data_IF_513073181576
#
_entry.id   IF_513073181576
#
_cell.length_a   1.000
_cell.length_b   1.000
_cell.length_c   1.000
_cell.angle_alpha   90.00
_cell.angle_beta   90.00
_cell.angle_gamma   90.00
#
_symmetry.space_group_name_H-M   'P 1'
#
loop_
_entity.id
_entity.type
_entity.pdbx_description
1 polymer ?
#
# COMPACT_ATOMS: atom_id res chain seq x y z
N UNK A 1 19.32 7.94 0.02
CA UNK A 1 19.38 7.58 1.50
C UNK A 1 20.18 6.36 1.40
N UNK A 2 19.21 4.91 0.91
CA UNK A 2 19.71 3.82 0.60
C UNK A 2 21.34 3.73 0.23
N UNK A 3 21.84 4.38 -0.80
CA UNK A 3 23.20 4.49 -1.17
C UNK A 3 24.15 4.66 -0.13
N UNK A 4 23.81 5.65 0.65
CA UNK A 4 24.34 6.02 1.42
C UNK A 4 24.70 5.42 3.01
N UNK A 5 23.79 4.61 3.34
CA UNK A 5 23.46 3.52 4.48
C UNK A 5 24.42 2.59 3.66
N UNK A 6 24.78 2.02 2.51
CA UNK A 6 25.12 0.88 1.76
C UNK A 6 26.98 1.29 1.73
N UNK A 7 26.96 2.71 1.41
CA UNK A 7 28.43 2.99 1.55
C UNK A 7 29.09 3.33 2.90
N UNK A 8 28.25 3.67 3.72
CA UNK A 8 28.93 3.95 5.01
C UNK A 8 28.86 2.45 5.57
N UNK A 9 28.10 1.17 5.55
CA UNK A 9 28.42 -0.55 5.80
C UNK A 9 30.15 -0.25 5.18
N UNK A 10 29.99 -0.42 4.29
CA UNK A 10 30.79 -0.48 3.17
C UNK A 10 32.86 0.06 3.42
N UNK A 11 32.46 1.09 3.99
CA UNK A 11 33.50 1.46 4.86
C UNK A 11 34.22 1.02 5.68
N UNK A 12 33.12 0.48 7.08
CA UNK A 12 33.85 0.18 8.36
C UNK A 12 35.30 -0.68 7.95
N UNK A 13 34.92 -1.97 7.03
CA UNK A 13 36.16 -2.70 6.90
C UNK A 13 37.53 -2.16 6.74
N UNK A 14 37.17 -1.09 5.87
CA UNK A 14 38.91 -0.89 5.17
C UNK A 14 39.09 0.56 6.35
N UNK A 15 38.33 0.80 7.31
CA UNK A 15 38.85 1.76 8.36
C UNK A 15 39.87 0.97 9.20
N UNK A 16 38.88 -0.67 9.76
CA UNK A 16 39.67 -1.23 10.29
C UNK A 16 40.98 -1.51 9.97
N UNK A 17 41.31 -1.73 8.81
CA UNK A 17 42.14 -2.21 8.28
C UNK A 17 43.39 -1.38 8.23
N UNK A 18 43.12 -0.21 8.23
CA UNK A 18 44.45 1.13 8.35
C UNK A 18 44.97 1.25 10.05
N UNK A 19 43.88 0.75 11.49
CA UNK A 19 44.40 0.90 12.34
C UNK A 19 46.12 -0.27 12.33
N UNK A 20 47.21 0.33 12.89
CA UNK A 20 48.31 0.14 12.69
C UNK A 20 48.63 -1.30 14.36
N UNK A 21 47.57 -0.62 15.45
CA UNK A 21 47.27 -1.32 16.30
C UNK A 21 46.88 -3.04 16.19
N UNK A 22 45.99 -3.95 15.32
CA UNK A 22 45.32 -4.51 15.30
C UNK A 22 46.44 -6.13 14.71
N UNK A 23 46.95 -7.04 15.15
CA UNK A 23 47.16 -7.79 14.21
C UNK A 23 47.14 -8.22 13.17
N UNK A 24 47.11 -8.36 11.88
CA UNK A 24 47.21 -8.13 10.44
C UNK A 24 47.12 -10.01 10.62
N UNK A 25 45.85 -9.84 10.69
CA UNK A 25 45.25 -11.71 9.45
C UNK A 25 45.52 -11.17 7.97
N UNK A 26 46.40 -12.34 7.32
CA UNK A 26 46.68 -12.16 5.93
C UNK A 26 45.07 -12.10 5.32
N UNK A 27 44.28 -12.98 5.60
CA UNK A 27 42.98 -13.08 4.93
C UNK A 27 42.43 -11.51 5.59
N UNK A 28 42.47 -10.80 6.65
CA UNK A 28 41.31 -10.04 6.35
C UNK A 28 42.19 -8.72 5.11
N UNK A 29 43.70 -8.62 4.72
CA UNK A 29 44.21 -8.07 3.75
C UNK A 29 43.55 -8.16 2.33
N UNK A 30 42.89 -9.18 2.38
CA UNK A 30 42.43 -9.37 1.05
C UNK A 30 40.86 -9.32 1.32
N UNK A 31 40.43 -9.88 2.31
CA UNK A 31 38.49 -9.56 2.33
C UNK A 31 38.34 -8.64 2.37
N UNK A 32 39.14 -7.78 3.31
CA UNK A 32 37.98 -6.28 3.10
C UNK A 32 38.16 -5.38 2.39
N UNK A 33 39.11 -5.35 1.29
CA UNK A 33 39.04 -4.41 0.26
C UNK A 33 38.35 -5.32 -0.55
N UNK A 34 37.89 -6.04 -0.99
CA UNK A 34 36.85 -6.75 -1.42
C UNK A 34 35.98 -6.73 -1.05
N UNK A 35 35.36 -6.58 0.12
CA UNK A 35 34.39 -6.73 0.90
C UNK A 35 33.43 -5.24 0.57
N UNK A 36 34.61 -4.28 0.55
CA UNK A 36 34.47 -2.67 0.95
C UNK A 36 34.01 -2.03 -0.82
N UNK A 37 35.20 -2.88 -1.95
CA UNK A 37 34.83 -2.58 -3.25
C UNK A 37 33.32 -3.42 -3.60
N UNK A 38 32.76 -4.00 -3.25
CA UNK A 38 31.49 -4.53 -3.66
C UNK A 38 30.43 -3.67 -2.92
N UNK A 39 30.69 -3.50 -1.74
CA UNK A 39 29.52 -2.81 -0.91
C UNK A 39 29.39 -0.79 -1.89
N UNK A 40 30.55 -0.54 -2.47
CA UNK A 40 30.88 1.06 -3.07
C UNK A 40 30.27 0.79 -4.12
N UNK A 41 30.29 -0.78 -4.94
CA UNK A 41 30.04 -0.40 -6.25
C UNK A 41 28.35 -0.75 -6.62
N UNK A 42 27.85 -1.28 -5.23
CA UNK A 42 26.32 -1.52 -5.20
C UNK A 42 25.76 -0.24 -4.94
N UNK A 43 26.77 0.93 -4.14
CA UNK A 43 26.45 1.95 -3.60
C UNK A 43 25.85 3.19 -4.68
N UNK A 44 26.80 2.61 -5.42
CA UNK A 44 27.26 4.16 -6.92
C UNK A 44 26.20 3.48 -7.84
N UNK A 45 25.73 2.05 -7.85
CA UNK A 45 24.80 1.46 -8.80
C UNK A 45 23.49 1.97 -8.46
N UNK A 46 23.05 1.84 -7.20
CA UNK A 46 21.70 2.55 -6.59
C UNK A 46 22.16 4.50 -7.26
N UNK A 47 23.10 4.70 -7.16
CA UNK A 47 22.64 6.37 -7.38
C UNK A 47 22.65 6.26 -9.18
N UNK A 48 23.25 5.42 -9.66
CA UNK A 48 22.49 5.55 -11.32
C UNK A 48 21.33 5.20 -11.79
N UNK A 49 21.11 4.22 -11.45
CA UNK A 49 19.55 2.94 -11.33
C UNK A 49 19.44 2.52 -10.33
N UNK A 50 17.66 2.48 -10.47
CA UNK A 50 17.09 1.51 -9.68
C UNK A 50 17.34 -0.16 -9.90
N UNK A 51 17.59 -1.16 -8.77
CA UNK A 51 18.12 -2.54 -9.31
C UNK A 51 16.90 -3.08 -9.46
N UNK A 52 16.20 -3.96 -10.68
CA UNK A 52 16.03 -4.80 -10.71
C UNK A 52 15.76 -5.91 -9.50
N UNK A 53 14.48 -6.28 -9.32
CA UNK A 53 14.16 -7.35 -8.47
C UNK A 53 15.40 -8.23 -8.03
N UNK A 54 15.67 -8.97 -8.97
CA UNK A 54 16.63 -9.87 -8.95
C UNK A 54 17.84 -9.56 -8.61
N UNK A 55 18.51 -8.80 -9.16
CA UNK A 55 19.81 -7.99 -9.11
C UNK A 55 19.53 -7.22 -7.65
N UNK A 56 18.55 -6.78 -6.67
CA UNK A 56 18.46 -6.15 -5.65
C UNK A 56 18.40 -7.69 -4.55
N UNK A 57 18.23 -8.76 -5.09
CA UNK A 57 17.99 -10.12 -4.03
C UNK A 57 19.69 -10.48 -4.15
N UNK A 58 20.28 -10.43 -5.22
CA UNK A 58 21.52 -11.04 -5.85
C UNK A 58 22.59 -10.14 -4.60
N UNK A 59 22.11 -8.66 -4.58
CA UNK A 59 23.14 -8.01 -3.31
C UNK A 59 22.79 -8.29 -2.41
N UNK A 60 21.61 -8.27 -1.55
CA UNK A 60 21.39 -8.69 -0.48
C UNK A 60 22.05 -9.63 -0.23
N UNK A 61 22.33 -10.84 -0.80
CA UNK A 61 22.90 -12.18 -0.82
C UNK A 61 23.99 -12.14 -0.73
N UNK A 62 24.64 -11.37 -1.73
CA UNK A 62 26.24 -11.38 -1.83
C UNK A 62 26.82 -10.40 -0.61
N UNK A 63 26.14 -9.27 -0.40
CA UNK A 63 26.55 -8.53 1.24
C UNK A 63 26.02 -9.32 2.40
N UNK A 64 25.56 -10.38 2.43
CA UNK A 64 25.69 -10.74 3.30
C UNK A 64 26.46 -11.87 3.99
N UNK A 65 27.31 -12.31 2.87
CA UNK A 65 28.63 -13.38 2.68
C UNK A 65 29.68 -12.47 2.84
N UNK A 66 29.22 -11.16 1.91
CA UNK A 66 30.58 -10.05 2.34
C UNK A 66 31.18 -9.71 3.92
N UNK A 67 29.68 -9.26 4.32
CA UNK A 67 29.73 -8.73 5.89
C UNK A 67 30.36 -10.16 7.07
N UNK A 68 29.69 -11.79 6.78
CA UNK A 68 30.07 -12.53 7.42
C UNK A 68 31.58 -12.62 6.96
N UNK A 69 32.38 -12.85 5.95
CA UNK A 69 34.15 -12.58 5.28
C UNK A 69 34.24 -11.88 6.03
N UNK A 70 34.16 -10.27 6.09
CA UNK A 70 34.74 -9.19 6.77
C UNK A 70 34.62 -9.63 8.08
N UNK A 71 33.95 -10.00 8.91
CA UNK A 71 33.56 -10.60 10.43
C UNK A 71 34.57 -11.57 10.85
N UNK A 72 34.69 -12.44 10.02
CA UNK A 72 35.39 -13.61 10.52
C UNK A 72 36.83 -13.77 10.27
N UNK A 73 37.25 -12.50 8.96
CA UNK A 73 38.53 -12.06 9.19
C UNK A 73 39.42 -11.25 9.71
N UNK A 74 38.46 -10.35 10.99
CA UNK A 74 39.20 -9.95 12.00
C UNK A 74 40.10 -10.96 12.65
N UNK A 75 40.93 -9.98 13.31
CA UNK A 75 41.89 -10.58 14.50
C UNK A 75 41.24 -10.50 15.90
N UNK A 76 40.24 -9.26 16.22
CA UNK A 76 39.66 -9.18 17.50
C UNK A 76 38.37 -9.58 17.26
N UNK A 77 38.11 -11.10 17.96
CA UNK A 77 36.63 -12.06 17.99
C UNK A 77 35.66 -10.71 18.62
N UNK A 78 36.22 -9.88 19.24
CA UNK A 78 35.13 -8.88 19.72
C UNK A 78 34.43 -7.72 18.49
N UNK A 79 35.62 -7.31 17.68
CA UNK A 79 35.21 -6.53 17.07
C UNK A 79 34.88 -7.18 15.58
N UNK A 80 34.73 -8.45 15.27
CA UNK A 80 34.21 -9.25 14.50
C UNK A 80 32.44 -8.88 14.36
N UNK A 81 32.31 -9.56 16.00
CA UNK A 81 31.09 -9.68 16.42
C UNK A 81 30.25 -8.83 16.54
N UNK A 82 30.59 -7.28 16.92
CA UNK A 82 30.46 -5.89 16.88
C UNK A 82 29.80 -5.54 15.33
N UNK A 83 30.79 -6.06 14.20
CA UNK A 83 30.83 -5.80 12.94
C UNK A 83 29.79 -6.66 12.55
N UNK A 84 29.16 -7.75 13.01
CA UNK A 84 27.94 -8.98 12.75
C UNK A 84 26.46 -7.79 13.11
N UNK A 85 26.44 -6.54 13.63
CA UNK A 85 25.60 -5.65 13.72
C UNK A 85 25.36 -4.88 12.35
N UNK A 86 25.82 -5.31 11.29
CA UNK A 86 25.72 -4.98 10.27
C UNK A 86 24.49 -5.67 9.21
N UNK A 87 24.75 -6.37 9.73
CA UNK A 87 23.31 -7.81 9.04
C UNK A 87 21.87 -7.64 9.61
N UNK A 88 21.87 -6.45 10.50
CA UNK A 88 20.72 -5.88 11.43
C UNK A 88 19.91 -5.24 10.42
N UNK A 89 21.23 -3.94 9.93
CA UNK A 89 20.72 -2.92 8.90
C UNK A 89 20.59 -3.75 7.50
N UNK A 90 20.72 -4.90 7.61
CA UNK A 90 20.92 -5.65 5.64
C UNK A 90 19.16 -5.90 5.91
N UNK A 91 19.16 -6.96 7.37
CA UNK A 91 18.28 -7.16 7.62
C UNK A 91 16.70 -6.97 7.42
N UNK A 92 17.09 -4.96 7.93
CA UNK A 92 15.64 -4.05 7.82
C UNK A 92 15.47 -3.88 6.51
N UNK A 93 16.59 -3.72 5.40
CA UNK A 93 16.55 -3.50 3.74
C UNK A 93 15.59 -4.52 3.55
N UNK A 94 16.38 -5.92 3.86
CA UNK A 94 15.26 -7.22 3.27
C UNK A 94 13.69 -7.21 3.39
N UNK A 95 13.80 -6.55 4.48
CA UNK A 95 12.43 -6.31 5.46
C UNK A 95 11.16 -5.34 4.92
N UNK A 96 11.97 -4.35 3.98
CA UNK A 96 11.22 -3.48 3.28
C UNK A 96 10.97 -3.80 2.20
N UNK A 97 11.84 -4.33 1.09
CA UNK A 97 12.03 -4.89 -0.30
C UNK A 97 12.03 -6.00 -0.70
N UNK A 98 11.69 -7.63 0.23
CA UNK A 98 12.03 -8.89 -0.15
C UNK A 98 11.36 -9.46 0.35
N UNK A 99 11.12 -10.48 0.18
CA UNK A 99 10.32 -11.78 1.19
C UNK A 99 10.79 -12.40 2.29
N UNK A 100 10.21 -12.95 3.02
CA UNK A 100 10.87 -14.40 4.21
C UNK A 100 11.72 -14.94 4.14
N UNK A 101 11.83 -15.31 3.35
CA UNK A 101 13.00 -16.06 2.93
C UNK A 101 14.64 -15.96 2.66
N UNK A 102 14.32 -14.72 1.84
CA UNK A 102 15.76 -13.79 2.24
C UNK A 102 15.67 -13.50 3.06
N UNK A 103 14.99 -12.73 4.29
CA UNK A 103 15.27 -12.52 5.18
C UNK A 103 15.90 -13.75 6.53
N UNK A 104 15.36 -14.52 6.15
CA UNK A 104 15.64 -15.90 6.74
C UNK A 104 16.89 -16.31 6.11
N UNK A 105 17.41 -16.11 5.47
CA UNK A 105 19.22 -16.38 4.73
C UNK A 105 20.12 -15.47 5.64
N UNK A 106 19.36 -14.04 5.34
CA UNK A 106 20.34 -13.34 5.86
C UNK A 106 20.15 -13.84 7.64
N UNK A 107 19.55 -13.91 7.96
CA UNK A 107 19.41 -14.24 9.49
C UNK A 107 20.85 -15.14 9.80
N UNK A 108 19.91 -16.65 9.01
CA UNK A 108 20.80 -18.07 9.36
C UNK A 108 22.47 -17.46 9.38
N UNK A 109 22.63 -16.86 8.16
CA UNK A 109 24.72 -16.28 8.00
C UNK A 109 24.70 -15.66 9.07
N UNK A 110 23.95 -14.31 9.63
CA UNK A 110 24.14 -13.90 10.58
C UNK A 110 24.61 -14.14 11.94
N UNK A 111 23.57 -15.21 12.31
CA UNK A 111 23.45 -16.42 13.35
C UNK A 111 24.75 -17.29 13.39
N UNK A 112 25.41 -18.51 12.12
CA UNK A 112 26.48 -18.71 12.01
C UNK A 112 27.58 -18.05 12.30
N UNK A 113 27.88 -16.49 11.63
CA UNK A 113 29.17 -15.82 11.47
C UNK A 113 29.11 -15.36 13.16
N UNK A 114 27.85 -14.81 13.89
CA UNK A 114 27.68 -14.96 15.81
C UNK A 114 28.08 -15.77 15.90
N UNK A 115 27.74 -17.32 16.35
CA UNK A 115 28.51 -18.49 16.46
C UNK A 115 30.02 -18.88 16.51
N UNK A 116 30.03 -18.54 15.59
CA UNK A 116 31.62 -18.53 15.51
C UNK A 116 32.55 -17.62 16.10
N UNK A 117 31.88 -16.73 15.68
CA UNK A 117 32.49 -15.34 16.98
C UNK A 117 32.95 -15.68 18.14
N UNK A 118 31.51 -16.24 18.55
CA UNK A 118 31.51 -16.25 20.11
C UNK A 118 32.52 -17.27 20.71
N UNK A 119 32.61 -18.45 19.88
CA UNK A 119 33.36 -19.53 20.14
C UNK A 119 34.90 -19.08 20.02
N UNK A 120 35.47 -18.05 19.49
CA UNK A 120 36.52 -17.86 19.06
C UNK A 120 36.80 -16.63 20.67
N UNK A 121 35.84 -16.15 21.17
CA UNK A 121 35.16 -14.88 21.96
C UNK A 121 35.74 -15.64 23.45
N UNK A 122 35.31 -16.49 23.90
CA UNK A 122 35.58 -17.39 24.86
C UNK A 122 36.50 -18.10 25.30
N UNK A 123 37.60 -17.97 23.85
CA UNK A 123 38.67 -18.41 24.15
C UNK A 123 39.96 -17.10 24.71
N UNK A 124 39.46 -16.31 24.65
CA UNK A 124 40.26 -14.77 24.88
C UNK A 124 39.44 -14.26 25.95
N UNK A 125 38.36 -13.80 26.04
CA UNK A 125 37.74 -13.40 27.33
C UNK A 125 36.96 -14.22 27.80
N UNK A 126 36.31 -13.62 29.43
CA UNK A 126 35.34 -14.20 29.87
C UNK A 126 33.96 -14.91 28.94
N UNK A 127 32.93 -16.02 29.42
CA UNK A 127 31.86 -16.44 28.88
C UNK A 127 31.09 -15.69 29.14
N UNK A 128 30.66 -14.69 30.06
CA UNK A 128 29.80 -13.92 30.69
C UNK A 128 30.04 -12.62 29.51
N UNK A 129 31.06 -11.85 29.08
CA UNK A 129 31.32 -10.97 28.35
C UNK A 129 30.93 -11.68 27.30
N UNK A 130 31.29 -12.70 26.44
CA UNK A 130 30.91 -13.34 25.25
C UNK A 130 29.66 -13.92 25.18
N UNK A 131 28.48 -14.16 26.15
CA UNK A 131 27.07 -14.57 26.34
C UNK A 131 26.83 -12.76 26.19
N UNK A 132 27.03 -11.54 26.68
CA UNK A 132 26.22 -10.78 26.65
C UNK A 132 26.33 -9.83 25.62
N UNK A 133 27.47 -9.97 24.86
CA UNK A 133 27.91 -9.77 23.42
C UNK A 133 27.11 -10.61 22.00
N UNK A 134 27.02 -11.54 22.12
CA UNK A 134 26.14 -12.85 21.81
C UNK A 134 24.57 -12.37 21.87
N UNK A 135 24.34 -12.19 22.82
CA UNK A 135 22.45 -11.79 23.20
C UNK A 135 22.47 -10.29 22.51
N UNK A 136 23.31 -9.09 22.82
CA UNK A 136 23.28 -8.12 21.93
C UNK A 136 22.62 -7.74 20.67
N UNK A 137 23.81 -8.75 19.71
CA UNK A 137 23.87 -8.87 18.37
C UNK A 137 22.88 -9.44 17.90
N UNK A 138 22.11 -10.92 18.97
CA UNK A 138 21.07 -11.46 18.67
C UNK A 138 19.57 -10.95 18.52
N UNK A 139 19.87 -9.89 19.80
CA UNK A 139 18.32 -8.88 19.88
C UNK A 139 18.55 -7.60 18.47
N UNK A 140 19.57 -7.57 18.46
CA UNK A 140 19.84 -6.52 17.26
C UNK A 140 18.98 -6.76 16.18
N UNK A 141 19.62 -8.12 15.54
CA UNK A 141 19.21 -8.90 14.35
C UNK A 141 17.78 -9.09 14.55
N UNK A 142 16.96 -9.45 15.19
CA UNK A 142 15.87 -9.85 15.62
C UNK A 142 15.07 -8.18 15.61
N UNK A 143 15.40 -7.82 16.46
CA UNK A 143 14.03 -6.51 16.51
C UNK A 143 14.53 -5.31 15.94
N UNK A 144 15.43 -5.20 14.85
CA UNK A 144 15.47 -4.12 13.79
C UNK A 144 14.67 -4.17 13.03
N UNK A 145 14.75 -5.62 11.85
CA UNK A 145 14.20 -5.94 11.30
C UNK A 145 12.60 -5.85 11.08
N UNK A 146 11.97 -6.75 12.58
CA UNK A 146 10.90 -6.64 13.13
C UNK A 146 10.37 -4.98 13.33
N UNK A 147 11.22 -4.44 13.74
CA UNK A 147 10.79 -2.91 14.29
C UNK A 147 10.32 -2.13 12.68
N UNK A 148 10.89 -2.27 11.55
CA UNK A 148 10.88 -1.91 10.53
C UNK A 148 9.50 -2.68 9.77
N UNK A 149 9.57 -3.65 9.86
CA UNK A 149 8.10 -4.55 9.34
C UNK A 149 7.15 -3.95 10.49
N UNK A 150 7.15 -3.99 11.62
CA UNK A 150 6.00 -3.42 12.32
C UNK A 150 5.80 -1.77 11.79
N UNK A 151 6.69 -0.55 11.70
CA UNK A 151 6.64 0.40 11.33
C UNK A 151 6.12 0.23 10.10
N UNK A 152 6.30 0.03 9.00
CA UNK A 152 5.78 -0.08 7.59
C UNK A 152 4.34 -1.02 7.58
N UNK A 153 3.88 -1.92 8.21
CA UNK A 153 2.29 -1.98 8.38
C UNK A 153 1.51 -1.09 9.25
N UNK A 154 1.96 -0.54 10.21
CA UNK A 154 1.57 0.67 10.86
C UNK A 154 1.57 1.49 10.13
N UNK A 155 1.76 2.19 9.26
CA UNK A 155 1.91 3.27 8.29
C UNK A 155 0.68 2.98 7.07
N UNK A 156 1.14 1.32 7.06
CA UNK A 156 0.27 1.18 5.56
C UNK A 156 -1.15 0.99 6.14
N UNK A 157 -1.14 0.67 7.56
CA UNK A 157 -3.05 0.38 8.03
C UNK A 157 -3.62 1.74 8.04
N UNK A 158 -2.83 2.69 8.88
CA UNK A 158 -3.31 4.29 8.76
C UNK A 158 -3.49 5.01 7.66
N UNK A 159 -2.79 4.34 6.83
CA UNK A 159 -3.21 4.62 5.06
C UNK A 159 -4.31 4.33 4.49
N UNK A 160 -4.65 2.70 4.61
CA UNK A 160 -5.43 2.21 4.48
C UNK A 160 -7.01 2.49 5.29
N UNK A 161 -7.52 3.25 6.67
CA UNK A 161 -8.01 3.31 7.24
C UNK A 161 -8.95 4.82 7.20
N UNK A 162 -7.95 5.34 6.10
CA UNK A 162 -8.95 6.75 5.61
C UNK A 162 -9.78 6.35 4.67
N UNK A 163 -11.24 6.75 5.25
CA UNK A 163 -12.21 6.28 4.89
C UNK A 163 -12.46 7.55 3.41
N UNK A 164 -12.02 8.22 3.69
CA UNK A 164 -12.13 9.68 2.27
C UNK A 164 -11.02 9.75 1.50
N UNK A 165 -12.03 9.94 -0.02
CA UNK A 165 -10.51 10.52 -0.68
C UNK A 165 -9.61 11.68 -0.24
N UNK A 166 -8.75 11.58 -0.67
CA UNK A 166 -8.00 12.87 -0.53
C UNK A 166 -8.21 13.97 -1.02
N UNK A 167 -8.33 13.47 -2.60
CA UNK A 167 -8.79 15.03 -3.22
C UNK A 167 -10.28 15.05 -3.40
N UNK A 168 -11.31 14.87 -2.77
CA UNK A 168 -12.47 15.40 -3.09
C UNK A 168 -12.91 15.48 -1.62
N UNK A 169 -12.65 14.79 -0.86
CA UNK A 169 -13.27 14.29 0.56
C UNK A 169 -14.68 13.50 0.71
N UNK A 170 -14.83 12.90 -0.34
CA UNK A 170 -15.58 11.85 -0.68
C UNK A 170 -15.55 10.26 0.57
N UNK A 171 -16.08 9.87 0.51
CA UNK A 171 -16.20 8.50 0.77
C UNK A 171 -14.95 7.24 0.00
N UNK A 172 -14.24 6.85 -0.21
CA UNK A 172 -13.69 6.02 -0.76
C UNK A 172 -14.32 4.40 -0.98
N UNK A 173 -14.41 3.91 -2.02
CA UNK A 173 -15.47 2.51 -2.37
C UNK A 173 -15.21 1.40 -1.08
N UNK A 174 -14.62 1.32 -0.24
CA UNK A 174 -14.60 0.47 0.81
C UNK A 174 -15.72 1.38 1.77
N UNK A 175 -15.95 2.63 1.97
CA UNK A 175 -16.11 2.79 3.24
C UNK A 175 -17.74 3.60 2.43
N UNK A 176 -17.43 3.49 1.22
CA UNK A 176 -18.91 3.37 0.87
C UNK A 176 -20.16 2.14 1.00
N UNK A 177 -19.67 1.12 0.93
CA UNK A 177 -20.77 0.05 1.18
C UNK A 177 -20.44 -0.50 2.71
N UNK A 178 -19.48 0.35 3.60
CA UNK A 178 -19.69 0.51 5.10
C UNK A 178 -20.47 1.34 5.38
N UNK A 179 -20.51 2.04 4.78
CA UNK A 179 -21.96 3.32 5.08
C UNK A 179 -23.67 3.25 4.76
N UNK A 180 -23.43 2.42 3.60
CA UNK A 180 -24.74 2.29 2.91
C UNK A 180 -25.43 0.89 3.67
N UNK A 181 -24.38 0.09 3.81
CA UNK A 181 -25.19 -1.01 5.33
C UNK A 181 -26.13 -0.71 6.37
N UNK A 182 -25.02 0.54 7.06
CA UNK A 182 -25.03 1.25 7.96
C UNK A 182 -26.54 2.09 8.24
N UNK A 183 -26.32 2.75 6.73
CA UNK A 183 -28.17 3.32 6.23
C UNK A 183 -29.02 2.40 6.13
N UNK A 184 -29.04 1.08 5.98
CA UNK A 184 -29.98 -0.04 5.75
C UNK A 184 -30.82 -0.12 7.07
N UNK A 185 -29.44 -0.32 8.00
CA UNK A 185 -29.86 -0.62 9.51
C UNK A 185 -30.30 0.18 10.47
N UNK A 186 -30.40 1.75 9.74
CA UNK A 186 -30.39 3.12 10.45
C UNK A 186 -32.05 2.87 10.13
N UNK A 187 -32.67 2.63 9.11
CA UNK A 187 -34.15 2.68 8.06
C UNK A 187 -35.00 2.73 8.70
N UNK A 188 -36.09 3.68 8.72
CA UNK A 188 -37.01 3.26 9.17
C UNK A 188 -38.32 2.38 8.62
N UNK A 189 -39.11 1.67 9.33
CA UNK A 189 -40.80 0.93 8.64
C UNK A 189 -41.00 1.57 7.76
N UNK A 190 -41.30 1.18 6.80
CA UNK A 190 -42.39 1.45 5.37
C UNK A 190 -41.86 1.10 4.04
N UNK A 191 -42.99 0.91 3.13
CA UNK A 191 -42.24 0.95 1.66
C UNK A 191 -40.89 1.65 1.63
N UNK A 192 -40.08 1.39 1.23
CA UNK A 192 -39.03 2.10 0.99
C UNK A 192 -37.95 1.22 -0.12
N UNK A 193 -37.27 2.02 -0.98
CA UNK A 193 -36.37 1.27 -2.51
C UNK A 193 -34.85 1.93 -1.87
N UNK A 194 -33.80 1.11 -1.78
CA UNK A 194 -32.57 1.54 -1.88
C UNK A 194 -32.19 1.79 -3.57
N UNK A 195 -31.90 3.05 -3.82
CA UNK A 195 -31.17 3.26 -4.91
C UNK A 195 -29.81 3.31 -5.01
N UNK A 196 -29.22 3.27 -5.58
CA UNK A 196 -27.67 3.12 -6.47
C UNK A 196 -27.62 3.73 -7.50
N UNK A 197 -26.77 5.05 -7.99
CA UNK A 197 -26.00 5.71 -9.07
C UNK A 197 -24.60 5.59 -9.23
N UNK A 198 -24.33 4.80 -10.28
CA UNK A 198 -23.23 4.38 -10.59
C UNK A 198 -22.69 6.17 -12.18
N UNK A 199 -21.50 7.08 -11.60
CA UNK A 199 -21.59 8.20 -12.22
C UNK A 199 -20.18 7.90 -13.27
N UNK A 200 -20.44 8.21 -13.91
CA UNK A 200 -18.69 7.94 -14.99
C UNK A 200 -18.43 9.60 -15.46
N UNK A 201 -17.67 10.41 -15.28
CA UNK A 201 -17.20 11.65 -15.87
C UNK A 201 -16.88 11.46 -17.67
N UNK A 202 -17.63 11.80 -18.73
CA UNK A 202 -17.37 11.99 -20.24
C UNK A 202 -16.07 13.01 -20.01
N UNK A 203 -15.16 12.17 -21.17
CA UNK A 203 -13.94 13.03 -21.79
C UNK A 203 -13.34 13.26 -20.66
N UNK A 204 -12.82 12.68 -19.55
CA UNK A 204 -12.33 13.53 -18.61
C UNK A 204 -10.51 13.28 -18.82
N UNK A 205 -10.05 12.08 -19.78
CA UNK A 205 -8.87 12.49 -20.38
C UNK A 205 -8.40 12.97 -21.06
N UNK A 206 -9.39 13.09 -21.86
CA UNK A 206 -9.59 14.47 -22.61
C UNK A 206 -9.45 15.82 -22.38
N UNK A 207 -9.97 16.09 -21.34
CA UNK A 207 -9.76 17.47 -20.27
C UNK A 207 -8.30 17.66 -19.39
N UNK A 208 -7.91 16.45 -18.88
CA UNK A 208 -6.58 15.93 -18.44
C UNK A 208 -6.01 16.63 -20.08
N UNK A 209 -5.46 15.78 -21.16
CA UNK A 209 -4.98 15.75 -22.08
C UNK A 209 -4.65 17.45 -22.69
N UNK A 210 -5.61 18.28 -22.33
CA UNK A 210 -5.96 19.31 -22.97
C UNK A 210 -5.94 20.54 -22.26
N UNK A 211 -5.94 20.25 -20.75
CA UNK A 211 -5.99 21.57 -19.48
C UNK A 211 -4.85 21.16 -18.36
N UNK A 212 -4.12 19.83 -18.66
CA UNK A 212 -3.15 19.47 -17.53
C UNK A 212 -4.12 18.71 -16.15
N UNK A 213 -3.24 17.65 -15.43
CA UNK A 213 -3.46 16.98 -14.52
C UNK A 213 -4.47 18.01 -13.43
N UNK A 214 -3.94 19.48 -13.01
CA UNK A 214 -3.84 19.87 -12.01
C UNK A 214 -5.50 20.79 -12.34
N UNK A 215 -6.08 20.56 -13.62
CA UNK A 215 -7.13 21.08 -14.13
C UNK A 215 -8.26 19.92 -13.81
N UNK A 216 -7.60 18.76 -13.96
CA UNK A 216 -8.96 17.61 -13.93
C UNK A 216 -9.37 17.55 -12.78
N UNK A 217 -7.93 17.72 -11.41
CA UNK A 217 -8.34 17.52 -10.42
C UNK A 217 -9.00 18.61 -9.75
N UNK A 218 -9.17 19.54 -10.18
CA UNK A 218 -10.20 20.84 -9.63
C UNK A 218 -11.57 20.60 -10.33
N UNK A 219 -11.39 20.01 -11.39
CA UNK A 219 -13.27 19.51 -11.86
C UNK A 219 -13.25 18.09 -11.34
N UNK A 220 -12.91 17.28 -10.98
CA UNK A 220 -13.06 16.00 -9.81
C UNK A 220 -13.88 17.34 -8.07
N UNK A 221 -12.67 17.61 -7.84
CA UNK A 221 -13.31 18.78 -6.67
C UNK A 221 -14.85 19.45 -6.81
N UNK A 222 -15.08 20.09 -8.03
CA UNK A 222 -16.15 20.50 -8.39
C UNK A 222 -17.31 19.82 -8.35
N UNK A 223 -16.97 18.61 -8.93
CA UNK A 223 -18.02 17.50 -9.04
C UNK A 223 -18.36 17.04 -8.13
N UNK A 224 -17.80 17.14 -6.93
CA UNK A 224 -18.01 16.15 -5.71
C UNK A 224 -18.71 17.42 -4.96
N UNK A 225 -18.55 18.83 -4.70
CA UNK A 225 -19.13 20.07 -4.64
C UNK A 225 -20.62 19.62 -4.88
N UNK A 226 -20.76 19.84 -6.48
CA UNK A 226 -22.00 20.04 -6.92
C UNK A 226 -22.68 18.52 -6.44
N UNK A 227 -22.47 17.34 -6.75
CA UNK A 227 -22.63 15.95 -5.78
C UNK A 227 -23.55 16.58 -4.61
N UNK A 228 -22.85 17.45 -3.33
CA UNK A 228 -22.81 17.02 -1.57
C UNK A 228 -24.15 17.86 -1.86
N UNK A 229 -24.05 19.06 -3.07
CA UNK A 229 -25.30 20.30 -3.35
C UNK A 229 -26.48 20.06 -3.36
N UNK A 230 -26.63 19.11 -3.99
CA UNK A 230 -28.05 18.40 -4.66
C UNK A 230 -28.54 17.18 -4.00
N UNK A 231 -27.38 16.43 -3.03
CA UNK A 231 -28.15 15.21 -2.52
C UNK A 231 -28.46 15.44 -0.94
N UNK A 232 -29.21 15.10 -0.72
CA UNK A 232 -29.65 15.50 0.62
C UNK A 232 -28.23 15.05 1.90
N UNK A 233 -28.33 15.14 3.12
CA UNK A 233 -27.49 15.08 3.80
C UNK A 233 -27.13 13.49 4.44
N UNK A 234 -28.19 12.71 4.15
CA UNK A 234 -28.24 11.75 4.40
C UNK A 234 -27.89 10.24 3.16
N UNK A 235 -27.54 10.97 2.38
CA UNK A 235 -26.61 10.46 1.25
C UNK A 235 -25.59 10.56 1.16
N UNK A 236 -25.04 8.84 0.89
CA UNK A 236 -24.18 8.35 0.94
C UNK A 236 -23.40 8.69 -0.76
N UNK A 237 -22.60 9.25 -0.65
CA UNK A 237 -21.67 9.71 -1.77
C UNK A 237 -20.19 9.24 -1.94
N UNK A 238 -19.68 8.82 -2.83
CA UNK A 238 -18.30 7.90 -2.94
C UNK A 238 -17.66 8.28 -4.45
N UNK A 239 -16.58 8.36 -4.31
CA UNK A 239 -15.38 8.28 -5.24
C UNK A 239 -14.78 7.05 -5.34
N UNK A 240 -15.03 6.16 -6.41
CA UNK A 240 -14.57 4.82 -6.30
C UNK A 240 -13.58 4.66 -6.88
N UNK A 241 -13.07 5.52 -7.74
CA UNK A 241 -11.43 5.65 -8.57
C UNK A 241 -11.19 6.68 -9.63
N UNK A 242 -10.13 7.47 -9.67
CA UNK A 242 -10.31 8.17 -11.34
C UNK A 242 -11.51 9.12 -11.10
N UNK A 243 -12.30 9.23 -12.53
CA UNK A 243 -13.30 9.69 -12.62
C UNK A 243 -14.54 9.37 -12.72
N UNK A 244 -14.42 8.07 -11.49
CA UNK A 244 -15.84 7.26 -11.21
C UNK A 244 -16.31 7.82 -9.85
N UNK A 245 -18.33 8.31 -9.80
CA UNK A 245 -18.30 8.25 -8.40
C UNK A 245 -19.55 7.27 -8.36
N UNK A 246 -19.85 7.18 -7.10
CA UNK A 246 -21.46 6.63 -6.29
C UNK A 246 -22.61 7.25 -5.42
N UNK A 247 -23.11 7.26 -5.49
CA UNK A 247 -24.80 8.00 -5.22
C UNK A 247 -25.04 6.71 -4.25
N UNK A 248 -25.79 6.72 -2.93
CA UNK A 248 -26.70 5.83 -2.82
C UNK A 248 -27.54 6.33 -1.40
N UNK A 249 -28.75 6.26 -1.60
CA UNK A 249 -29.55 6.67 -0.43
C UNK A 249 -30.95 5.58 -0.50
N UNK A 250 -32.13 6.09 0.34
CA UNK A 250 -33.34 4.94 0.66
C UNK A 250 -34.51 6.81 0.37
N UNK A 251 -35.29 5.91 -1.09
CA UNK A 251 -36.26 6.60 -1.50
C UNK A 251 -37.39 5.74 -1.08
N UNK A 252 -38.71 7.08 -0.50
CA UNK A 252 -39.71 6.41 -0.99
C UNK A 252 -40.39 6.04 -2.12
N UNK A 253 -39.62 6.02 -3.51
CA UNK A 253 -40.21 5.69 -4.87
C UNK A 253 -39.13 4.72 -5.50
N UNK A 254 -39.95 3.93 -6.11
CA UNK A 254 -38.90 2.87 -7.12
C UNK A 254 -38.39 3.90 -8.40
N UNK A 255 -39.25 4.89 -8.80
CA UNK A 255 -39.01 5.69 -10.32
C UNK A 255 -37.69 6.62 -9.45
N UNK A 256 -36.20 6.61 -10.02
CA UNK A 256 -35.08 7.04 -9.52
C UNK A 256 -34.47 8.43 -10.98
N UNK A 257 -35.38 8.41 -11.95
CA UNK A 257 -34.73 9.02 -13.18
C UNK A 257 -34.50 10.48 -12.91
N UNK A 258 -35.58 10.66 -11.83
CA UNK A 258 -35.76 12.48 -11.80
C UNK A 258 -34.44 12.72 -10.69
N UNK A 259 -33.88 11.97 -10.25
CA UNK A 259 -32.25 12.10 -9.81
C UNK A 259 -31.58 12.11 -10.03
N UNK A 260 -31.51 11.20 -11.02
CA UNK A 260 -30.15 10.74 -12.11
C UNK A 260 -30.12 11.98 -13.08
N UNK A 261 -31.31 12.62 -13.55
CA UNK A 261 -31.40 13.51 -14.45
C UNK A 261 -30.94 15.12 -13.43
N UNK A 262 -30.99 14.84 -11.97
CA UNK A 262 -30.68 16.04 -11.26
C UNK A 262 -28.94 16.09 -11.05
N UNK A 263 -28.69 14.84 -10.68
CA UNK A 263 -26.95 15.24 -10.41
C UNK A 263 -26.14 14.97 -11.57
N UNK A 264 -27.18 14.73 -13.18
CA UNK A 264 -26.55 14.73 -14.18
C UNK A 264 -26.44 16.71 -14.69
N UNK A 265 -27.46 17.12 -14.73
CA UNK A 265 -27.30 18.64 -14.72
C UNK A 265 -26.38 19.30 -13.99
N UNK A 266 -26.47 18.71 -12.23
CA UNK A 266 -25.82 19.53 -11.38
C UNK A 266 -23.94 19.45 -12.25
N UNK A 267 -23.57 18.47 -12.53
CA UNK A 267 -22.06 17.96 -12.61
C UNK A 267 -22.24 19.08 -14.04
N UNK A 268 -22.74 18.67 -14.97
CA UNK A 268 -22.90 19.38 -16.29
C UNK A 268 -23.04 20.80 -16.12
N UNK A 269 -23.49 21.68 -14.93
CA UNK A 269 -23.58 22.90 -14.31
C UNK A 269 -22.64 23.42 -13.61
N UNK A 270 -21.05 22.49 -13.78
CA UNK A 270 -19.93 22.65 -12.92
C UNK A 270 -19.73 23.73 -14.01
N UNK A 271 -18.22 24.70 -13.65
CA UNK A 271 -17.50 25.49 -14.58
C UNK A 271 -16.50 25.06 -15.16
N UNK A 272 -16.63 23.64 -15.44
CA UNK A 272 -15.84 23.00 -16.00
C UNK A 272 -16.33 22.58 -17.54
N UNK A 273 -16.18 22.03 -18.79
CA UNK A 273 -16.47 21.46 -19.78
C UNK A 273 -17.06 20.10 -19.73
N UNK A 274 -17.53 19.60 -18.45
CA UNK A 274 -17.61 18.46 -18.66
C UNK A 274 -18.81 17.82 -18.21
N UNK A 275 -19.18 16.58 -18.42
CA UNK A 275 -20.56 15.82 -18.53
C UNK A 275 -19.88 14.67 -17.71
N UNK A 276 -21.08 13.71 -17.61
CA UNK A 276 -21.55 12.50 -17.06
C UNK A 276 -22.67 11.58 -17.74
N UNK A 277 -22.23 10.33 -17.63
CA UNK A 277 -22.88 9.12 -17.87
C UNK A 277 -23.70 8.83 -16.48
N UNK A 278 -24.64 8.83 -15.96
CA UNK A 278 -25.45 8.05 -15.54
C UNK A 278 -25.84 6.65 -15.09
N UNK A 279 -25.67 5.78 -14.41
CA UNK A 279 -26.92 4.86 -14.28
C UNK A 279 -27.50 4.65 -13.01
N UNK A 280 -28.45 4.43 -12.95
CA UNK A 280 -29.46 4.37 -11.63
C UNK A 280 -29.93 3.04 -11.67
N UNK A 281 -29.83 2.44 -10.69
CA UNK A 281 -30.30 1.29 -10.07
C UNK A 281 -31.60 1.62 -8.65
N UNK A 282 -32.51 0.53 -8.50
CA UNK A 282 -33.46 0.84 -7.57
C UNK A 282 -34.06 -0.73 -7.21
N UNK A 283 -34.01 -0.84 -6.01
CA UNK A 283 -34.38 -2.34 -5.53
C UNK A 283 -35.50 -2.30 -4.00
N UNK A 284 -36.55 -3.18 -4.29
CA UNK A 284 -37.14 -2.89 -2.83
C UNK A 284 -36.73 -3.50 -1.54
N UNK A 285 -36.78 -2.49 -0.68
CA UNK A 285 -36.51 -2.83 0.99
C UNK A 285 -37.55 -3.85 1.38
N UNK A 286 -37.22 -4.74 2.05
CA UNK A 286 -37.93 -5.86 3.02
C UNK A 286 -38.34 -5.64 4.12
N UNK A 287 -39.39 -5.30 4.79
CA UNK A 287 -39.38 -5.28 6.53
C UNK A 287 -38.31 -5.96 7.41
N UNK A 288 -37.95 -6.87 7.17
CA UNK A 288 -36.63 -7.85 8.11
C UNK A 288 -35.36 -7.56 7.00
N UNK A 289 -34.04 -6.79 7.73
CA UNK A 289 -33.16 -7.02 6.91
C UNK A 289 -32.06 -8.16 6.87
N UNK A 290 -31.80 -8.42 6.37
CA UNK A 290 -30.69 -9.86 6.62
C UNK A 290 -29.36 -9.46 6.55
N UNK A 291 -28.31 -9.74 7.74
CA UNK A 291 -27.07 -9.42 7.38
C UNK A 291 -26.49 -10.17 6.26
N UNK A 292 -26.76 -11.45 5.71
CA UNK A 292 -26.76 -11.89 4.50
C UNK A 292 -26.94 -10.93 3.21
N UNK A 293 -27.39 -10.16 3.14
CA UNK A 293 -27.57 -9.04 2.71
C UNK A 293 -26.55 -7.60 1.74
N UNK A 294 -25.51 -7.95 2.39
CA UNK A 294 -24.13 -7.02 1.99
C UNK A 294 -24.02 -7.86 0.14
N UNK A 295 -24.07 -8.72 0.04
CA UNK A 295 -24.59 -9.26 -1.77
C UNK A 295 -25.15 -8.16 -2.15
N UNK A 296 -26.82 -7.92 -1.78
CA UNK A 296 -27.42 -7.17 -2.15
C UNK A 296 -27.06 -5.46 -2.83
N UNK A 297 -25.80 -4.95 -1.91
CA UNK A 297 -25.25 -3.42 -2.48
C UNK A 297 -24.35 -3.98 -3.47
N UNK A 298 -23.74 -4.91 -3.68
CA UNK A 298 -22.90 -4.90 -4.64
C UNK A 298 -23.74 -5.54 -6.06
N UNK A 299 -24.48 -6.65 -5.72
CA UNK A 299 -25.46 -6.51 -6.87
C UNK A 299 -26.29 -5.54 -6.95
N UNK A 300 -27.09 -4.00 -6.60
CA UNK A 300 -27.36 -3.19 -7.09
C UNK A 300 -26.53 -1.99 -7.64
N UNK A 301 -25.06 -1.94 -7.22
CA UNK A 301 -24.05 -1.33 -7.80
C UNK A 301 -23.68 -1.41 -8.99
N UNK A 302 -23.63 -2.77 -9.25
CA UNK A 302 -23.60 -3.71 -10.43
C UNK A 302 -24.34 -3.16 -11.37
N UNK A 303 -25.94 -3.55 -11.49
CA UNK A 303 -26.81 -3.03 -12.12
C UNK A 303 -26.83 -1.19 -12.60
N UNK A 304 -26.34 -0.80 -11.52
CA UNK A 304 -26.23 0.72 -11.69
C UNK A 304 -25.22 0.78 -12.97
N UNK A 305 -23.80 0.21 -12.95
CA UNK A 305 -22.99 0.18 -13.66
C UNK A 305 -23.25 0.11 -15.30
N UNK A 306 -23.83 -1.48 -15.30
CA UNK A 306 -24.45 -1.61 -16.41
C UNK A 306 -24.87 -0.86 -17.18
N UNK A 307 -26.42 0.02 -16.64
CA UNK A 307 -26.98 1.06 -17.25
C UNK A 307 -26.12 2.47 -17.18
N UNK A 308 -24.96 2.64 -16.82
CA UNK A 308 -24.02 3.81 -16.97
C UNK A 308 -23.07 3.38 -17.83
N UNK A 309 -22.57 2.22 -18.26
CA UNK A 309 -21.74 1.59 -19.64
C UNK A 309 -22.92 2.35 -20.56
N UNK A 310 -24.06 1.63 -20.31
CA UNK A 310 -25.33 1.85 -22.14
C UNK A 310 -25.23 3.41 -21.76
N UNK A 311 -25.42 4.03 -21.11
CA UNK A 311 -25.22 5.56 -21.00
C UNK A 311 -24.53 5.63 -21.93
N UNK A 312 -23.11 5.90 -21.64
CA UNK A 312 -21.93 6.30 -22.18
C UNK A 312 -21.60 5.75 -23.40
N UNK A 313 -22.04 5.07 -23.69
CA UNK A 313 -21.85 3.73 -25.21
C UNK A 313 -22.67 4.62 -26.47
N UNK A 314 -24.36 5.37 -25.36
CA UNK A 314 -25.14 5.90 -26.31
C UNK A 314 -24.94 7.19 -27.00
N UNK A 315 -23.40 7.59 -26.31
CA UNK A 315 -23.00 8.96 -26.93
C UNK A 315 -22.72 9.83 -25.05
N UNK A 316 -22.61 9.40 -24.31
CA UNK A 316 -22.66 9.80 -23.20
C UNK A 316 -23.59 11.43 -22.58
N UNK A 317 -23.49 12.24 -21.28
CA UNK A 317 -24.39 13.22 -20.95
C UNK A 317 -25.90 12.66 -21.40
N UNK A 318 -26.00 11.45 -20.38
CA UNK A 318 -27.29 10.97 -19.95
C UNK A 318 -27.55 10.12 -18.98
N UNK A 319 -28.51 9.97 -18.82
CA UNK A 319 -29.08 8.60 -17.38
C UNK A 319 -30.00 7.96 -18.42
N UNK A 320 -29.65 6.54 -17.23
CA UNK A 320 -30.31 5.36 -17.25
C UNK A 320 -30.91 4.89 -16.62
N UNK A 321 -32.14 4.64 -15.94
CA UNK A 321 -32.29 3.66 -14.80
C UNK A 321 -33.11 2.55 -15.28
N UNK A 322 -32.57 1.48 -14.20
CA UNK A 322 -32.54 0.09 -14.40
C UNK A 322 -33.66 -0.31 -12.71
N UNK A 323 -34.69 -0.92 -12.89
CA UNK A 323 -35.16 -1.75 -11.36
C UNK A 323 -34.79 -2.75 -11.39
N UNK A 324 -34.86 -3.06 -10.32
CA UNK A 324 -34.51 -4.53 -10.08
C UNK A 324 -35.44 -5.74 -9.19
N UNK A 325 -36.23 -6.13 -9.79
CA UNK A 325 -37.41 -7.13 -9.22
C UNK A 325 -36.05 -8.13 -8.07
N UNK A 326 -36.93 -8.10 -7.04
CA UNK A 326 -36.35 -8.75 -5.52
C UNK A 326 -35.95 -10.51 -6.18
N UNK A 327 -36.57 -11.25 -6.98
CA UNK A 327 -35.99 -12.05 -7.80
C UNK A 327 -34.92 -13.00 -8.37
N UNK A 328 -34.72 -11.27 -8.89
CA UNK A 328 -33.52 -11.73 -9.93
C UNK A 328 -32.19 -11.60 -9.00
N UNK A 329 -32.04 -11.35 -7.96
CA UNK A 329 -30.54 -10.90 -6.84
C UNK A 329 -30.49 -12.40 -6.29
N UNK A 330 -31.18 -13.83 -6.24
CA UNK A 330 -30.97 -14.83 -6.03
C UNK A 330 -30.77 -15.80 -7.28
N UNK A 331 -30.10 -15.43 -8.63
CA UNK A 331 -30.12 -16.36 -9.54
C UNK A 331 -28.72 -16.42 -9.87
N UNK A 332 -27.34 -15.54 -9.84
CA UNK A 332 -26.46 -15.66 -10.45
C UNK A 332 -25.84 -16.22 -9.97
N UNK A 333 -25.84 -17.66 -8.97
CA UNK A 333 -25.04 -18.66 -8.19
C UNK A 333 -25.28 -19.73 -8.66
N UNK A 334 -25.28 -20.02 -10.21
CA UNK A 334 -25.45 -21.31 -10.52
C UNK A 334 -24.33 -21.48 -11.63
#
# INVERSE_FOLDING_TARGET
MIAAVIASIAVVPAVVLVRPTLPHYPAAAVVAPVASGFGVTVALLWLIRWPTRGQSVLYALTGSVCIAAACLAQGDPLAGLLGSGAFAVLGGYIALFHTAPCLMVNFTIAMTTAVVLVERLIRYYDTVVAGCAFLLVLVLNVAFPFAVQWLVHALASELRQSSRDALTGLLIRRAFYHSTYGLLLRRREGPSYLGAAMIDLDNFKRLNDTHGHSTGDKALVAVAGALRLVCPPTTIIARFGGEEFVVADIYGTENLHDIAEQLRKAIAATRYPITASIGIASAPLRASFDPAEREFIDDLVNVADKAMYAAKSAGGNQSRSTRIAHAALKGSAA
#
